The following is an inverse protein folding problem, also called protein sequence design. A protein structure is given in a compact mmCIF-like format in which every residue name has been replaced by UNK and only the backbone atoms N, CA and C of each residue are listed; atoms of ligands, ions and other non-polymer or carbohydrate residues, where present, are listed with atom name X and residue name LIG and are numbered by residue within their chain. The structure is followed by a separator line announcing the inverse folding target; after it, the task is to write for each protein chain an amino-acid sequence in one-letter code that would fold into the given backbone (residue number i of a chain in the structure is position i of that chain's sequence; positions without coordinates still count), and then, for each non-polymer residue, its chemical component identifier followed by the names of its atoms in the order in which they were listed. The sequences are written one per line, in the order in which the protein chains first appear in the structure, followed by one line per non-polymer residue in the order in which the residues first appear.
data_IF_050208649989
#
_entry.id   IF_050208649989
#
_cell.length_a   1.000
_cell.length_b   1.000
_cell.length_c   1.000
_cell.angle_alpha   90.00
_cell.angle_beta   90.00
_cell.angle_gamma   90.00
#
_symmetry.space_group_name_H-M   'P 1'
#
loop_
_entity.id
_entity.type
_entity.pdbx_description
1 polymer ?
#
# COMPACT_ATOMS: atom_id res chain seq x y z
N UNK A 1 9.69 10.32 10.52
CA UNK A 1 9.28 9.12 9.77
C UNK A 1 8.82 9.27 8.55
N UNK A 2 8.87 9.30 7.71
CA UNK A 2 8.08 8.95 5.84
C UNK A 2 7.63 7.95 6.03
N UNK A 3 5.70 8.11 6.13
CA UNK A 3 4.66 7.61 6.05
C UNK A 3 4.34 7.13 4.43
N UNK A 4 4.32 6.04 4.00
CA UNK A 4 3.90 5.74 2.97
C UNK A 4 2.54 4.83 3.03
N UNK A 5 1.68 5.11 1.80
CA UNK A 5 0.49 4.24 1.47
C UNK A 5 0.32 3.99 -0.16
N UNK A 6 0.06 3.00 0.28
CA UNK A 6 0.33 2.59 -1.00
C UNK A 6 -1.39 1.72 -1.45
N UNK A 7 -2.05 2.17 -2.26
CA UNK A 7 -3.15 1.75 -2.82
C UNK A 7 -3.49 1.00 -3.78
N UNK A 8 -4.06 -0.05 -4.28
CA UNK A 8 -4.29 -0.34 -5.67
C UNK A 8 -5.16 -1.88 -5.25
N UNK A 9 -4.94 -2.27 -6.26
CA UNK A 9 -6.08 -3.48 -6.83
C UNK A 9 -4.98 -4.94 -6.28
N UNK A 10 -5.60 -6.11 -7.17
CA UNK A 10 -4.80 -7.16 -6.13
C UNK A 10 -3.46 -7.25 -6.54
N UNK A 11 -2.37 -6.65 -7.62
CA UNK A 11 -1.52 -6.01 -7.44
C UNK A 11 -1.07 -6.07 -6.36
N UNK A 12 -1.37 -4.53 -5.79
CA UNK A 12 -0.59 -3.93 -4.75
C UNK A 12 -1.41 -5.03 -3.66
N UNK A 13 -2.13 -5.72 -3.30
CA UNK A 13 -2.57 -6.89 -2.19
C UNK A 13 -1.76 -7.68 -1.99
N UNK A 14 -1.73 -8.43 -3.39
CA UNK A 14 -0.56 -9.56 -3.37
C UNK A 14 -0.71 -10.52 -2.19
N UNK A 15 -1.94 -11.19 -1.85
CA UNK A 15 -2.34 -12.14 -0.87
C UNK A 15 -2.07 -11.50 0.08
N UNK A 16 -1.33 -10.45 0.81
CA UNK A 16 -1.36 -9.70 2.00
C UNK A 16 -2.74 -10.29 3.46
N UNK A 17 -3.81 -10.18 2.89
CA UNK A 17 -5.00 -10.96 3.85
C UNK A 17 -4.51 -12.25 4.61
N UNK A 18 -4.06 -13.21 3.36
CA UNK A 18 -3.52 -14.31 3.66
C UNK A 18 -2.22 -14.77 3.92
N UNK A 19 -1.33 -13.88 4.02
CA UNK A 19 -0.26 -13.44 4.67
C UNK A 19 0.52 -13.76 5.98
N UNK A 20 1.61 -13.88 6.73
CA UNK A 20 1.80 -13.25 8.02
C UNK A 20 2.61 -12.21 8.02
N UNK A 21 3.01 -11.73 6.50
CA UNK A 21 3.48 -10.25 6.24
C UNK A 21 2.39 -9.42 5.61
N UNK A 22 1.80 -8.23 6.39
CA UNK A 22 0.80 -7.28 6.29
C UNK A 22 1.18 -6.60 5.37
N UNK A 23 2.47 -6.79 4.28
CA UNK A 23 2.71 -6.33 3.00
C UNK A 23 2.40 -6.92 1.83
N UNK A 24 2.39 -8.46 2.28
CA UNK A 24 2.01 -9.45 0.56
C UNK A 24 3.26 -9.59 0.40
N UNK A 25 3.63 -10.23 -0.64
CA UNK A 25 4.58 -11.11 -1.34
C UNK A 25 4.92 -10.21 -2.71
N UNK A 26 4.47 -9.34 -3.07
CA UNK A 26 4.62 -8.58 -4.83
C UNK A 26 5.54 -7.12 -4.28
N UNK A 27 5.30 -6.12 -4.92
CA UNK A 27 5.78 -5.18 -5.16
C UNK A 27 6.30 -4.17 -3.94
N UNK A 28 5.34 -4.05 -3.44
CA UNK A 28 4.92 -3.01 -1.31
C UNK A 28 6.38 -3.72 -1.10
N UNK A 29 6.38 -5.05 -0.82
CA UNK A 29 7.55 -5.96 -0.07
C UNK A 29 8.72 -5.21 -0.30
N UNK A 30 8.92 -5.35 -1.72
CA UNK A 30 9.94 -5.36 -2.23
C UNK A 30 10.55 -3.59 -2.14
N UNK A 31 9.58 -2.98 -2.57
CA UNK A 31 9.68 -1.48 -2.28
C UNK A 31 10.48 -1.14 -0.41
N UNK A 32 9.80 -1.87 0.25
CA UNK A 32 10.06 -1.95 1.89
C UNK A 32 11.45 -1.90 2.24
N UNK A 33 11.70 -3.49 1.76
CA UNK A 33 13.35 -3.80 1.34
C UNK A 33 14.13 -3.34 0.84
N UNK A 34 13.81 -1.88 -0.61
CA UNK A 34 14.64 -1.21 -1.18
C UNK A 34 15.35 -0.10 0.05
N UNK A 35 13.96 0.08 0.63
CA UNK A 35 14.06 1.63 1.15
C UNK A 35 14.81 1.13 2.46
N UNK A 36 14.18 0.44 3.24
CA UNK A 36 15.46 -0.03 4.42
C UNK A 36 16.46 -0.15 4.25
N UNK A 37 17.06 -0.58 3.28
CA UNK A 37 18.32 -0.79 3.30
C UNK A 37 18.99 0.56 2.89
N UNK A 38 18.09 1.85 2.23
CA UNK A 38 18.73 2.79 2.13
C UNK A 38 18.55 4.18 3.29
N UNK A 39 17.45 3.30 4.01
CA UNK A 39 17.14 4.74 5.10
C UNK A 39 16.08 3.71 5.77
N UNK A 40 16.63 3.79 7.09
CA UNK A 40 15.50 3.32 8.02
C UNK A 40 14.25 4.04 8.44
N UNK A 41 13.77 5.30 7.74
CA UNK A 41 12.80 6.10 8.95
C UNK A 41 11.68 5.90 7.62
N UNK A 42 11.45 5.06 7.25
CA UNK A 42 10.20 4.87 6.35
C UNK A 42 8.92 3.91 6.96
N UNK A 43 7.90 4.08 7.03
CA UNK A 43 6.66 3.29 7.20
C UNK A 43 6.24 3.03 6.16
N UNK A 44 5.43 1.80 5.66
CA UNK A 44 4.99 1.60 4.40
C UNK A 44 3.96 0.73 4.72
N UNK A 45 2.82 0.72 4.37
CA UNK A 45 1.47 0.55 4.48
C UNK A 45 0.52 -0.22 3.07
N UNK A 46 0.30 -1.52 2.80
CA UNK A 46 -0.33 -1.96 1.74
C UNK A 46 -1.82 -2.05 1.89
N UNK A 47 -2.30 -1.34 1.40
CA UNK A 47 -3.69 -0.74 1.35
C UNK A 47 -4.45 -1.33 0.14
N UNK A 48 -3.88 -2.49 -0.80
CA UNK A 48 -4.20 -2.97 -1.92
C UNK A 48 -5.48 -3.57 -1.90
N UNK A 49 -6.53 -3.81 -2.10
CA UNK A 49 -7.17 -4.57 -2.31
C UNK A 49 -7.68 -4.99 -3.16
N UNK A 50 -8.20 -6.42 -3.48
CA UNK A 50 -8.56 -7.23 -4.56
C UNK A 50 -9.46 -7.20 -5.18
N UNK A 51 -9.80 -6.91 -6.97
CA UNK A 51 -10.77 -6.59 -7.29
C UNK A 51 -11.29 -5.20 -7.34
N UNK A 52 -10.68 -4.26 -6.62
CA UNK A 52 -11.17 -2.63 -6.83
C UNK A 52 -10.63 -2.31 -7.59
N UNK A 53 -11.70 -1.54 -8.09
CA UNK A 53 -11.74 -0.29 -9.39
C UNK A 53 -11.12 1.12 -8.76
N UNK A 54 -10.74 1.73 -9.31
CA UNK A 54 -10.63 3.44 -8.92
C UNK A 54 -11.63 3.90 -8.68
N UNK A 55 -12.88 3.75 -8.89
CA UNK A 55 -14.20 4.24 -8.30
C UNK A 55 -14.15 4.25 -7.09
N UNK A 56 -13.91 3.00 -6.26
CA UNK A 56 -14.23 2.45 -5.23
C UNK A 56 -12.86 3.35 -4.42
N UNK A 57 -11.76 3.20 -4.89
CA UNK A 57 -10.68 3.40 -4.42
C UNK A 57 -11.21 5.16 -3.78
N UNK A 58 -11.78 5.83 -4.84
CA UNK A 58 -12.02 7.09 -4.90
C UNK A 58 -13.21 7.40 -3.41
N UNK A 59 -13.78 6.45 -3.50
CA UNK A 59 -15.38 6.23 -2.05
C UNK A 59 -15.13 6.37 -1.37
N UNK A 60 -13.70 6.00 -0.80
CA UNK A 60 -12.82 5.30 0.49
C UNK A 60 -11.54 6.17 1.02
N UNK A 61 -10.61 7.26 -0.09
CA UNK A 61 -10.05 8.50 0.11
C UNK A 61 -9.48 8.88 1.30
N UNK A 62 -10.84 9.18 1.54
CA UNK A 62 -11.03 10.15 3.51
C UNK A 62 -10.51 9.32 4.64
N UNK A 63 -11.33 8.08 4.48
CA UNK A 63 -10.93 7.32 5.17
C UNK A 63 -9.29 6.29 5.71
N UNK A 64 -8.90 6.34 4.11
CA UNK A 64 -7.55 6.24 4.40
C UNK A 64 -6.77 6.98 4.40
N UNK A 65 -6.69 8.12 4.33
CA UNK A 65 -5.86 9.33 4.43
C UNK A 65 -6.05 9.44 5.87
N UNK A 66 -7.31 9.41 6.28
CA UNK A 66 -7.38 10.15 8.19
C UNK A 66 -6.62 8.56 9.29
N UNK A 67 -6.95 7.96 8.31
CA UNK A 67 -6.77 7.00 9.45
C UNK A 67 -4.86 6.22 9.12
N UNK A 68 -4.64 6.84 8.01
CA UNK A 68 -3.19 6.42 7.78
C UNK A 68 -1.57 7.72 8.03
N UNK A 69 -2.72 8.72 8.07
CA UNK A 69 -1.84 10.51 7.62
C UNK A 69 -0.13 10.24 6.68
N UNK A 70 -0.53 9.50 6.08
CA UNK A 70 0.51 9.50 4.77
C UNK A 70 0.56 10.77 4.23
N UNK A 71 2.45 10.58 4.23
CA UNK A 71 2.93 11.53 3.82
C UNK A 71 3.36 11.45 2.31
N UNK A 72 3.02 10.21 1.56
CA UNK A 72 3.65 10.01 0.03
C UNK A 72 2.07 8.68 0.19
N UNK A 73 1.71 8.90 -1.10
CA UNK A 73 0.27 8.04 -1.73
C UNK A 73 0.72 7.33 -3.15
N UNK A 74 0.77 5.93 -2.87
CA UNK A 74 1.22 5.74 -4.35
C UNK A 74 -0.48 4.80 -4.23
N UNK A 75 -0.83 5.26 -5.81
CA UNK A 75 -1.94 4.41 -6.26
C UNK A 75 -1.48 3.50 -8.13
N UNK A 76 -1.64 2.04 -7.75
CA UNK A 76 -1.70 1.44 -9.12
C UNK A 76 -3.24 0.59 -9.28
N UNK A 77 -4.14 0.79 -10.31
CA UNK A 77 -5.02 0.08 -10.31
C UNK A 77 -5.40 0.42 -12.27
N UNK A 78 -6.12 -0.47 -12.53
CA UNK A 78 -6.69 -0.28 -13.32
C UNK A 78 -5.93 -1.65 -14.35
N UNK A 79 -5.50 -2.56 -14.14
CA UNK A 79 -4.77 -3.40 -14.62
C UNK A 79 -5.37 -4.68 -14.97
#
# INVERSE_FOLDING_TARGET
MTRILCLGDSITDCGRLFSADPLGKGYVKQLSCLLHNTDHRFSIENRGIDGFTLERLLQNTDFWLESSDPDIVTVLIGI
#
